data_IF_886119277852
#
_entry.id   IF_886119277852
#
_cell.length_a   1.000
_cell.length_b   1.000
_cell.length_c   1.000
_cell.angle_alpha   90.00
_cell.angle_beta   90.00
_cell.angle_gamma   90.00
#
_symmetry.space_group_name_H-M   'P 1'
#
loop_
_entity.id
_entity.type
_entity.pdbx_description
1 polymer ?
#
# COMPACT_ATOMS: atom_id res chain seq x y z
N UNK A 1 -10.05 11.51 26.52
CA UNK A 1 -10.51 11.34 25.19
C UNK A 1 -9.09 10.90 24.92
N UNK A 2 -9.62 9.57 24.75
CA UNK A 2 -8.66 8.16 24.38
C UNK A 2 -8.44 8.27 23.22
N UNK A 3 -7.02 8.53 22.85
CA UNK A 3 -6.75 8.45 21.47
C UNK A 3 -6.36 6.76 20.85
N UNK A 4 -7.12 6.02 20.61
CA UNK A 4 -6.74 4.65 20.13
C UNK A 4 -5.89 4.42 19.12
N UNK A 5 -4.58 3.62 19.61
CA UNK A 5 -3.63 3.46 18.49
C UNK A 5 -4.13 2.80 17.38
N UNK A 6 -3.93 2.58 16.95
CA UNK A 6 -3.74 1.33 15.78
C UNK A 6 -2.39 0.61 15.32
N UNK A 7 -1.85 -0.31 16.26
CA UNK A 7 -0.27 -0.33 16.31
C UNK A 7 -0.43 -1.78 15.35
N UNK A 8 0.43 -1.67 14.25
CA UNK A 8 0.68 -2.57 13.46
C UNK A 8 2.53 -3.31 13.48
N UNK A 9 2.96 -4.56 14.16
CA UNK A 9 3.95 -4.80 14.72
C UNK A 9 4.91 -5.61 13.65
N UNK A 10 6.12 -5.01 13.29
CA UNK A 10 7.33 -5.75 12.91
C UNK A 10 7.22 -7.03 12.01
N UNK A 11 7.98 -7.16 10.52
CA UNK A 11 8.89 -8.03 10.64
C UNK A 11 10.11 -7.68 9.41
N UNK A 12 11.44 -8.10 10.27
CA UNK A 12 12.55 -9.07 10.22
C UNK A 12 12.76 -9.07 8.70
N UNK A 13 14.52 -8.74 8.49
CA UNK A 13 15.53 -9.30 8.41
C UNK A 13 16.24 -9.40 7.06
N UNK A 14 17.11 -8.59 7.11
CA UNK A 14 18.42 -9.25 7.83
C UNK A 14 19.71 -7.72 7.59
N UNK A 15 20.39 -7.59 8.61
CA UNK A 15 21.76 -6.64 8.35
C UNK A 15 22.34 -7.77 8.31
N UNK A 16 23.66 -7.90 7.10
CA UNK A 16 24.76 -8.02 6.67
C UNK A 16 26.33 -7.18 7.02
N UNK A 17 26.74 -6.82 8.62
CA UNK A 17 27.95 -6.64 8.30
C UNK A 17 28.82 -7.71 9.13
N UNK A 18 29.40 -8.94 8.46
CA UNK A 18 30.35 -9.57 8.86
C UNK A 18 31.57 -9.54 7.43
N UNK A 19 32.62 -8.98 7.87
CA UNK A 19 33.57 -9.59 6.71
C UNK A 19 33.86 -11.12 7.52
N UNK A 20 33.85 -11.81 6.82
CA UNK A 20 34.09 -13.29 6.36
C UNK A 20 35.21 -13.32 5.40
N UNK A 21 36.45 -14.05 5.80
CA UNK A 21 37.81 -14.39 5.10
C UNK A 21 37.51 -15.52 3.77
N UNK A 22 38.63 -14.68 2.30
CA UNK A 22 38.77 -15.76 1.19
C UNK A 22 38.63 -17.00 1.60
N UNK A 23 37.97 -17.94 0.48
CA UNK A 23 38.45 -19.12 0.38
C UNK A 23 37.76 -19.09 -1.21
N UNK A 24 38.18 -19.59 -2.28
CA UNK A 24 38.32 -19.84 -3.19
C UNK A 24 37.20 -20.20 -3.49
N UNK A 25 37.11 -20.10 -5.12
CA UNK A 25 36.64 -20.46 -6.61
C UNK A 25 35.62 -21.55 -6.58
N UNK A 26 34.56 -22.19 -7.00
CA UNK A 26 33.99 -23.09 -8.05
C UNK A 26 32.91 -22.25 -8.39
N UNK A 27 33.60 -22.42 -9.66
CA UNK A 27 32.38 -21.78 -11.24
C UNK A 27 31.16 -22.66 -10.75
N UNK A 28 30.19 -22.43 -10.61
CA UNK A 28 29.04 -22.55 -10.83
C UNK A 28 28.16 -21.92 -11.49
N UNK A 29 27.05 -21.80 -12.64
CA UNK A 29 26.85 -20.99 -13.88
C UNK A 29 25.40 -21.38 -13.04
N UNK A 30 24.91 -20.46 -12.35
CA UNK A 30 23.50 -20.50 -11.89
C UNK A 30 23.35 -18.97 -12.21
N UNK A 31 22.50 -19.16 -13.14
CA UNK A 31 21.24 -18.03 -13.66
C UNK A 31 20.19 -18.33 -12.93
N UNK A 32 20.29 -17.51 -11.80
CA UNK A 32 19.92 -17.16 -10.77
C UNK A 32 19.15 -15.70 -10.96
N UNK A 33 18.30 -15.27 -12.14
CA UNK A 33 17.39 -13.83 -12.10
C UNK A 33 16.25 -14.20 -10.98
N UNK A 34 16.40 -14.52 -10.02
CA UNK A 34 14.61 -14.44 -8.78
C UNK A 34 15.01 -13.25 -8.22
N UNK A 35 14.85 -12.36 -8.16
CA UNK A 35 14.48 -11.39 -7.05
C UNK A 35 13.04 -10.59 -7.32
N UNK A 36 12.18 -11.66 -7.36
CA UNK A 36 10.59 -11.55 -6.87
C UNK A 36 10.38 -11.74 -5.79
N UNK A 37 10.70 -10.86 -5.21
CA UNK A 37 9.64 -10.94 -3.26
C UNK A 37 8.49 -9.86 -3.77
N UNK A 38 7.45 -10.92 -3.66
CA UNK A 38 6.31 -10.34 -4.19
C UNK A 38 6.10 -9.73 -3.03
N UNK A 39 5.59 -8.42 -3.49
CA UNK A 39 5.39 -7.31 -2.52
C UNK A 39 3.54 -7.48 -2.12
N UNK A 40 3.59 -7.48 -0.40
CA UNK A 40 2.00 -8.02 0.08
C UNK A 40 1.68 -6.73 0.85
N UNK A 41 0.21 -5.94 0.74
CA UNK A 41 -0.38 -5.08 0.94
C UNK A 41 -1.03 -5.59 2.15
N UNK A 42 -0.78 -5.47 3.63
CA UNK A 42 -1.47 -5.67 4.69
C UNK A 42 -2.56 -4.59 5.07
N UNK A 43 -3.77 -5.20 5.14
CA UNK A 43 -4.95 -3.83 5.88
C UNK A 43 -5.65 -4.85 6.89
N UNK A 44 -5.14 -3.78 8.51
CA UNK A 44 -6.02 -4.50 9.55
C UNK A 44 -5.65 -3.42 10.53
N UNK A 45 -6.06 -3.70 11.49
CA UNK A 45 -6.57 -2.36 12.99
C UNK A 45 -8.30 -2.54 12.87
N UNK A 46 -8.74 -1.29 13.06
CA UNK A 46 -10.47 -0.90 13.20
C UNK A 46 -10.94 -1.70 12.14
N UNK A 47 -10.90 -2.92 11.89
CA UNK A 47 -11.59 -3.52 10.56
C UNK A 47 -11.97 -4.34 11.10
N UNK A 48 -13.28 -5.16 10.45
CA UNK A 48 -14.11 -6.83 10.40
C UNK A 48 -13.28 -7.60 9.63
N UNK A 49 -12.46 -7.42 8.66
CA UNK A 49 -12.01 -8.78 8.23
C UNK A 49 -9.95 -8.19 7.42
N UNK A 50 -9.75 -8.55 8.42
CA UNK A 50 -7.79 -7.99 8.09
C UNK A 50 -7.85 -8.94 6.63
N UNK A 51 -7.08 -7.99 5.87
CA UNK A 51 -6.91 -8.67 4.86
C UNK A 51 -4.95 -8.43 4.09
N UNK A 52 -4.86 -9.65 3.40
CA UNK A 52 -3.53 -9.73 2.94
C UNK A 52 -3.72 -9.97 1.47
N UNK A 53 -3.11 -8.86 0.68
CA UNK A 53 -3.31 -8.38 -1.09
C UNK A 53 -2.25 -8.89 -1.44
N UNK A 54 -2.26 -9.69 -2.42
CA UNK A 54 -1.13 -9.65 -3.36
C UNK A 54 -1.00 -9.06 -4.50
N UNK A 55 -0.30 -8.53 -5.46
CA UNK A 55 -0.56 -7.61 -6.61
C UNK A 55 -1.70 -8.39 -7.68
N UNK A 56 -1.51 -10.13 -7.60
CA UNK A 56 -2.53 -10.55 -8.34
C UNK A 56 -4.08 -10.28 -7.67
N UNK A 57 -3.99 -10.05 -6.56
CA UNK A 57 -5.26 -10.20 -5.40
C UNK A 57 -5.98 -8.57 -5.96
N UNK A 58 -5.21 -7.86 -6.16
CA UNK A 58 -5.28 -6.17 -6.39
C UNK A 58 -5.94 -6.31 -7.65
N UNK A 59 -5.01 -6.50 -8.74
CA UNK A 59 -5.58 -6.54 -10.03
C UNK A 59 -6.94 -7.46 -10.24
N UNK A 60 -7.38 -8.20 -8.96
CA UNK A 60 -8.67 -9.02 -9.20
C UNK A 60 -10.14 -7.64 -8.72
N UNK A 61 -9.70 -6.70 -8.47
CA UNK A 61 -10.55 -5.15 -7.97
C UNK A 61 -10.92 -4.19 -8.92
N UNK A 62 -11.99 -4.09 -9.26
CA UNK A 62 -11.97 -2.54 -10.04
C UNK A 62 -10.79 -1.93 -10.49
N UNK A 63 -10.37 -1.88 -11.55
CA UNK A 63 -9.50 -0.74 -11.86
C UNK A 63 -9.77 0.53 -12.30
N UNK A 64 -9.15 1.38 -11.86
CA UNK A 64 -9.19 2.70 -11.27
C UNK A 64 -7.72 3.34 -12.90
N UNK A 65 -7.98 4.50 -13.57
CA UNK A 65 -7.00 5.24 -14.16
C UNK A 65 -6.77 6.61 -13.51
N UNK A 66 -6.04 7.36 -12.56
CA UNK A 66 -5.80 9.06 -12.70
C UNK A 66 -5.17 9.72 -13.38
N UNK A 67 -4.95 10.96 -13.65
CA UNK A 67 -4.12 11.51 -14.20
C UNK A 67 -3.82 12.47 -13.07
N UNK A 68 -1.89 12.49 -12.98
CA UNK A 68 -1.72 13.41 -12.07
C UNK A 68 -0.34 14.07 -12.80
N UNK A 69 -0.29 15.43 -12.40
CA UNK A 69 0.59 16.41 -12.96
C UNK A 69 1.87 16.08 -12.18
N UNK A 70 2.98 15.43 -12.47
CA UNK A 70 3.76 15.59 -11.69
C UNK A 70 4.97 17.16 -11.62
N UNK A 71 5.71 17.17 -10.64
CA UNK A 71 6.77 18.68 -10.33
C UNK A 71 6.87 19.84 -11.39
N UNK A 72 7.27 18.90 -12.98
CA UNK A 72 7.10 19.64 -13.91
C UNK A 72 6.18 20.15 -14.73
N UNK A 73 4.80 19.49 -14.29
CA UNK A 73 3.63 19.73 -15.30
C UNK A 73 3.17 18.71 -16.22
N UNK A 74 3.75 17.85 -15.76
CA UNK A 74 3.81 16.62 -17.23
C UNK A 74 3.08 15.85 -16.59
N UNK A 75 1.49 15.67 -17.26
CA UNK A 75 0.44 14.43 -17.08
C UNK A 75 1.20 13.11 -17.13
N UNK A 76 1.16 12.31 -15.98
CA UNK A 76 0.98 10.96 -16.27
C UNK A 76 -0.13 10.16 -15.41
N UNK A 77 -0.29 8.95 -16.13
CA UNK A 77 -1.59 7.84 -15.98
C UNK A 77 -1.31 6.90 -14.74
N UNK A 78 -1.51 6.94 -13.83
CA UNK A 78 -1.45 5.98 -12.93
C UNK A 78 -3.12 5.11 -12.93
N UNK A 79 -2.29 3.60 -12.97
CA UNK A 79 -3.35 2.74 -12.94
C UNK A 79 -3.12 2.05 -11.32
N UNK A 80 -4.20 1.65 -11.10
CA UNK A 80 -4.08 1.08 -9.89
C UNK A 80 -5.76 0.76 -9.02
N UNK A 81 -5.94 0.53 -8.16
CA UNK A 81 -7.02 0.44 -7.27
C UNK A 81 -7.93 1.45 -6.11
N UNK A 82 -8.79 2.12 -6.20
CA UNK A 82 -9.37 2.85 -4.86
C UNK A 82 -8.98 2.63 -3.43
N UNK A 83 -8.67 3.44 -2.95
CA UNK A 83 -8.07 2.56 -1.68
C UNK A 83 -9.59 2.89 -0.49
N UNK A 84 -10.62 3.51 -0.92
CA UNK A 84 -11.63 2.70 -0.60
C UNK A 84 -12.27 1.67 -0.93
N UNK A 85 -12.10 0.97 -2.10
CA UNK A 85 -12.60 0.03 -2.17
C UNK A 85 -11.97 -1.41 -1.71
N UNK A 86 -10.44 -1.14 -1.58
CA UNK A 86 -9.79 -1.97 -0.42
C UNK A 86 -10.19 -1.92 1.10
N UNK A 87 -10.72 -0.69 1.87
CA UNK A 87 -11.14 -0.48 2.78
C UNK A 87 -12.67 -0.71 3.07
N UNK A 88 -13.64 -0.78 1.82
CA UNK A 88 -15.10 -1.30 1.94
C UNK A 88 -14.68 -2.96 2.16
N UNK A 89 -13.97 -3.67 1.56
CA UNK A 89 -13.80 -4.78 1.42
C UNK A 89 -13.09 -5.44 2.79
N UNK A 90 -12.26 -4.69 3.50
CA UNK A 90 -11.78 -4.88 4.98
C UNK A 90 -12.94 -4.79 5.78
N UNK A 91 -13.64 -4.40 5.64
CA UNK A 91 -15.40 -3.47 6.31
C UNK A 91 -15.41 -2.28 7.42
N UNK A 92 -14.27 -1.42 6.97
CA UNK A 92 -14.31 -0.24 7.17
C UNK A 92 -15.36 0.41 6.56
N UNK A 93 -16.05 1.39 7.36
CA UNK A 93 -17.21 2.09 6.83
C UNK A 93 -16.78 3.81 5.93
N UNK A 94 -17.88 3.65 5.65
CA UNK A 94 -17.41 4.40 4.48
C UNK A 94 -18.94 4.59 4.17
N UNK A 95 -18.67 5.53 2.99
CA UNK A 95 -20.01 6.63 2.41
C UNK A 95 -21.18 7.40 3.31
N UNK A 96 -22.36 6.94 3.54
CA UNK A 96 -23.13 8.02 4.16
C UNK A 96 -22.79 7.80 5.84
N UNK A 97 -22.70 5.80 5.98
CA UNK A 97 -22.49 5.53 6.95
C UNK A 97 -20.89 6.89 7.67
N UNK A 98 -20.11 7.23 7.43
CA UNK A 98 -19.20 7.78 7.60
C UNK A 98 -19.63 9.42 8.21
N UNK A 99 -19.83 8.88 9.69
CA UNK A 99 -20.84 10.24 10.42
C UNK A 99 -20.28 9.73 11.77
N UNK A 100 -20.31 10.72 12.33
CA UNK A 100 -20.50 10.86 13.84
C UNK A 100 -19.01 10.17 14.26
N UNK A 101 -18.76 9.31 15.53
CA UNK A 101 -17.77 8.58 16.05
C UNK A 101 -16.75 8.27 14.76
N UNK A 102 -17.07 7.89 13.65
CA UNK A 102 -16.23 7.17 12.47
C UNK A 102 -15.77 8.40 11.91
N UNK A 103 -16.20 9.42 11.82
CA UNK A 103 -15.29 10.35 11.54
C UNK A 103 -14.09 10.44 11.99
N UNK A 104 -13.63 10.51 13.25
CA UNK A 104 -12.36 11.16 13.95
C UNK A 104 -12.00 9.36 14.13
N UNK A 105 -12.03 8.73 12.70
CA UNK A 105 -11.14 7.66 12.95
C UNK A 105 -10.20 7.90 11.03
N UNK A 106 -9.12 7.33 10.93
CA UNK A 106 -7.59 7.41 10.11
C UNK A 106 -7.35 6.41 9.53
N UNK A 107 -6.77 5.97 8.52
CA UNK A 107 -6.04 5.43 7.88
C UNK A 107 -4.61 5.66 8.31
N UNK A 108 -3.77 4.76 9.21
CA UNK A 108 -1.97 5.28 8.77
C UNK A 108 -1.56 3.90 8.16
N UNK A 109 -1.40 4.87 6.91
CA UNK A 109 -0.35 4.06 5.80
C UNK A 109 1.41 4.38 6.02
N UNK A 110 1.68 2.56 5.99
CA UNK A 110 3.03 2.62 6.21
C UNK A 110 3.96 2.22 5.14
N UNK A 111 5.23 2.57 4.99
CA UNK A 111 5.71 2.20 3.60
C UNK A 111 6.82 1.38 4.66
N UNK A 112 7.64 0.36 3.65
CA UNK A 112 8.57 -0.90 3.93
C UNK A 112 10.16 0.08 4.61
N UNK A 113 10.04 1.50 3.92
CA UNK A 113 11.52 1.93 4.01
C UNK A 113 11.13 2.61 5.89
N UNK A 114 9.94 2.31 6.67
CA UNK A 114 9.24 3.00 8.12
C UNK A 114 8.84 4.17 7.69
N UNK A 115 8.51 4.84 7.09
CA UNK A 115 7.61 6.13 6.27
C UNK A 115 6.06 5.90 6.92
N UNK A 116 5.65 7.10 7.41
CA UNK A 116 4.48 6.69 8.10
C UNK A 116 3.44 8.21 7.53
N UNK A 117 2.23 7.82 7.37
CA UNK A 117 1.30 8.94 6.65
C UNK A 117 -0.23 8.77 7.12
N UNK A 118 -0.64 9.92 7.93
CA UNK A 118 -2.16 9.55 8.38
C UNK A 118 -2.71 10.35 7.49
N UNK A 119 -4.09 9.57 7.43
CA UNK A 119 -5.24 10.25 6.11
C UNK A 119 -6.57 10.03 7.05
N UNK A 120 -7.41 11.35 6.65
CA UNK A 120 -8.93 11.15 7.79
C UNK A 120 -9.18 9.98 6.62
N UNK A 121 -10.00 9.11 7.43
CA UNK A 121 -11.42 8.46 6.16
C UNK A 121 -12.64 9.29 5.76
N UNK A 122 -12.54 10.29 6.06
CA UNK A 122 -13.23 11.36 5.14
C UNK A 122 -11.79 11.77 3.63
N UNK A 123 -10.93 12.12 3.58
CA UNK A 123 -9.89 12.32 2.96
C UNK A 123 -10.30 11.25 1.75
N UNK A 124 -10.27 10.08 2.11
CA UNK A 124 -10.67 9.16 1.10
C UNK A 124 -11.73 8.99 0.35
N UNK A 125 -12.67 9.21 1.06
CA UNK A 125 -14.23 8.71 0.71
C UNK A 125 -14.91 9.59 -0.28
N UNK A 126 -16.12 8.71 -1.39
CA UNK A 126 -16.11 9.46 -2.31
C UNK A 126 -17.69 10.32 -1.82
N UNK A 127 -17.90 10.81 -1.22
CA UNK A 127 -18.90 11.57 -0.23
C UNK A 127 -17.94 12.77 0.01
N UNK A 128 -17.15 12.85 0.39
CA UNK A 128 -16.57 13.98 0.84
C UNK A 128 -15.87 14.67 -0.06
N UNK A 129 -14.91 13.92 -0.88
CA UNK A 129 -13.82 13.98 -2.23
C UNK A 129 -14.16 14.13 -3.33
N UNK A 130 -13.70 14.74 -4.19
CA UNK A 130 -14.19 14.26 -6.34
C UNK A 130 -12.76 13.44 -6.32
N UNK A 131 -11.94 13.31 -6.18
CA UNK A 131 -10.97 12.71 -6.35
C UNK A 131 -9.82 11.96 -5.29
N UNK A 132 -10.33 10.56 -5.70
CA UNK A 132 -9.95 10.03 -4.90
C UNK A 132 -8.18 8.77 -4.98
N UNK A 133 -8.06 8.68 -3.85
CA UNK A 133 -6.62 8.49 -3.70
C UNK A 133 -6.49 6.85 -4.21
N UNK A 134 -5.57 6.51 -4.83
CA UNK A 134 -5.40 4.67 -5.32
C UNK A 134 -4.24 4.33 -4.90
N UNK A 135 -4.20 3.05 -4.96
CA UNK A 135 -3.29 2.29 -5.02
C UNK A 135 -2.94 1.64 -5.97
N UNK A 136 -1.58 2.60 -6.36
CA UNK A 136 -1.06 2.60 -7.58
C UNK A 136 -0.29 1.01 -7.95
N UNK A 137 0.02 0.70 -8.94
CA UNK A 137 0.86 -0.34 -9.54
C UNK A 137 1.22 -0.30 -10.86
N UNK A 138 0.49 0.28 -11.61
CA UNK A 138 1.04 1.43 -12.95
C UNK A 138 0.95 2.76 -13.64
N UNK A 139 2.59 2.80 -13.42
CA UNK A 139 2.37 4.40 -14.64
C UNK A 139 2.47 4.84 -15.86
N UNK A 140 2.12 4.79 -16.92
CA UNK A 140 1.72 5.02 -17.85
C UNK A 140 2.18 3.33 -18.82
N UNK A 141 1.02 2.78 -18.11
CA UNK A 141 1.25 1.53 -18.63
C UNK A 141 2.48 0.53 -18.04
N UNK A 142 3.49 1.33 -17.40
CA UNK A 142 4.56 0.81 -16.79
C UNK A 142 4.36 -0.21 -15.79
N UNK A 143 4.96 -1.24 -15.34
CA UNK A 143 5.00 -1.47 -13.95
C UNK A 143 5.43 -0.80 -12.72
N UNK A 144 5.15 -0.11 -11.72
CA UNK A 144 5.40 0.48 -10.57
C UNK A 144 6.69 -0.43 -9.95
N UNK A 145 7.75 -0.69 -9.85
CA UNK A 145 8.83 -1.85 -9.69
C UNK A 145 9.31 -1.44 -8.28
#
# INVERSE_FOLDING_TARGET
MKIQKILLVKALVLFLFFPFQSAKTQVHTVLNSDSSQSAVLRISGEVTSPLTLTLSSLKSLPEHTVTVKDKTGSPHQYTGIYVTDVLAKAGVTTGHELRGENLSKYVLASCADGYQVVYSLAELDSSFVKNLPIIAYEIDGQPLM
#
